data_IF_448038608068
#
_entry.id   IF_448038608068
#
_cell.length_a   1.000
_cell.length_b   1.000
_cell.length_c   1.000
_cell.angle_alpha   90.00
_cell.angle_beta   90.00
_cell.angle_gamma   90.00
#
_symmetry.space_group_name_H-M   'P 1'
#
loop_
_entity.id
_entity.type
_entity.pdbx_description
1 polymer ?
#
# COMPACT_ATOMS: atom_id res chain seq x y z
N UNK A 1 -28.28 -6.30 -3.34
CA UNK A 1 -28.11 -5.04 -4.27
C UNK A 1 -29.52 -4.33 -4.11
N UNK A 2 -30.24 -3.57 -3.81
CA UNK A 2 -31.19 -2.73 -3.74
C UNK A 2 -31.71 -2.00 -5.56
N UNK A 3 -33.12 -2.38 -5.48
CA UNK A 3 -33.54 -1.52 -6.86
C UNK A 3 -34.50 -0.10 -6.33
N UNK A 4 -33.69 0.87 -6.78
CA UNK A 4 -34.78 2.13 -6.91
C UNK A 4 -35.08 2.29 -8.49
N UNK A 5 -35.99 2.81 -8.89
CA UNK A 5 -36.66 2.64 -10.00
C UNK A 5 -36.23 1.97 -11.23
N UNK A 6 -35.52 2.39 -12.02
CA UNK A 6 -34.67 1.41 -12.87
C UNK A 6 -33.15 1.17 -12.70
N UNK A 7 -32.63 1.49 -11.65
CA UNK A 7 -31.54 1.63 -11.09
C UNK A 7 -30.96 0.47 -10.45
N UNK A 8 -29.86 -0.49 -10.25
CA UNK A 8 -29.07 -1.72 -9.11
C UNK A 8 -28.30 -0.91 -8.46
N UNK A 9 -28.74 -0.94 -7.77
CA UNK A 9 -27.70 -0.08 -6.42
C UNK A 9 -26.92 -1.44 -5.42
N UNK A 10 -25.69 -0.93 -5.42
CA UNK A 10 -24.86 -2.44 -4.52
C UNK A 10 -25.02 -2.11 -3.22
N UNK A 11 -25.32 -2.77 -2.31
CA UNK A 11 -25.32 -2.47 -0.85
C UNK A 11 -24.33 -2.12 -0.34
N UNK A 12 -23.21 -2.51 -1.04
CA UNK A 12 -21.69 -1.85 -0.53
C UNK A 12 -21.55 -0.47 0.04
N UNK A 13 -22.43 0.38 -0.55
CA UNK A 13 -22.61 1.62 -1.40
C UNK A 13 -22.88 1.99 -0.28
N UNK A 14 -23.66 1.39 0.78
CA UNK A 14 -24.31 1.55 2.33
C UNK A 14 -23.10 1.71 3.64
N UNK A 15 -22.04 1.02 3.25
CA UNK A 15 -20.60 0.54 3.97
C UNK A 15 -19.60 0.94 3.50
N UNK A 16 -19.99 1.33 2.55
CA UNK A 16 -17.66 1.76 1.59
C UNK A 16 -17.97 3.16 2.54
N UNK A 17 -16.76 3.71 2.38
CA UNK A 17 -16.35 4.81 3.73
C UNK A 17 -15.60 5.36 2.28
N UNK A 18 -16.34 6.57 1.88
CA UNK A 18 -15.80 7.40 0.64
C UNK A 18 -14.61 7.94 0.89
N UNK A 19 -14.12 8.23 2.40
CA UNK A 19 -13.72 9.62 2.97
C UNK A 19 -13.05 9.24 4.04
N UNK A 20 -12.04 9.47 4.26
CA UNK A 20 -11.46 9.19 5.97
C UNK A 20 -12.06 9.79 6.90
N UNK A 21 -12.76 9.03 7.73
CA UNK A 21 -13.07 9.07 9.09
C UNK A 21 -12.19 9.98 10.14
N UNK A 22 -11.80 11.15 9.63
CA UNK A 22 -10.60 11.99 10.64
C UNK A 22 -11.15 12.08 12.17
N UNK A 23 -12.43 12.07 12.47
CA UNK A 23 -12.73 12.13 14.07
C UNK A 23 -12.20 10.43 14.33
N UNK A 24 -11.89 9.02 13.96
CA UNK A 24 -11.32 7.81 13.58
C UNK A 24 -9.74 8.04 14.29
N UNK A 25 -8.71 7.96 13.11
CA UNK A 25 -7.96 8.39 12.64
C UNK A 25 -6.92 9.14 13.13
N UNK A 26 -8.02 10.63 13.49
CA UNK A 26 -7.30 11.74 13.85
C UNK A 26 -5.88 12.14 13.20
N UNK A 27 -5.82 12.14 11.72
CA UNK A 27 -4.43 11.96 10.68
C UNK A 27 -3.64 11.36 10.82
N UNK A 28 -3.54 10.20 11.98
CA UNK A 28 -2.34 9.33 11.98
C UNK A 28 -2.14 8.31 10.85
N UNK A 29 -3.52 8.30 10.51
CA UNK A 29 -3.15 7.18 8.58
C UNK A 29 -2.10 7.74 7.70
N UNK A 30 -2.49 9.52 7.90
CA UNK A 30 -2.36 10.32 6.63
C UNK A 30 -0.64 10.70 7.09
N UNK A 31 0.09 10.70 8.87
CA UNK A 31 1.45 10.91 9.18
C UNK A 31 2.02 9.27 8.87
N UNK A 32 1.74 8.33 9.28
CA UNK A 32 2.44 7.19 9.42
C UNK A 32 1.92 6.43 7.66
N UNK A 33 1.32 6.21 7.62
CA UNK A 33 0.76 5.50 6.29
C UNK A 33 1.72 6.46 5.24
N UNK A 34 2.87 7.69 5.31
CA UNK A 34 3.64 7.64 4.55
C UNK A 34 4.77 7.30 4.31
N UNK A 35 4.92 6.57 5.66
CA UNK A 35 5.65 5.29 5.44
C UNK A 35 5.70 4.00 5.12
N UNK A 36 4.30 3.84 4.86
CA UNK A 36 3.67 2.71 4.44
C UNK A 36 3.50 1.55 5.66
N UNK A 37 3.48 0.16 5.19
CA UNK A 37 3.44 -0.91 6.67
C UNK A 37 4.90 -1.38 6.42
N UNK A 38 4.82 -0.97 7.73
CA UNK A 38 6.37 -1.85 8.65
C UNK A 38 6.47 -3.48 8.00
N UNK A 39 8.01 -3.44 7.91
CA UNK A 39 7.99 -5.14 7.58
C UNK A 39 8.56 -5.47 8.97
N UNK A 40 7.88 -7.25 8.39
CA UNK A 40 8.43 -7.88 9.26
C UNK A 40 9.87 -8.52 9.21
N UNK A 41 10.37 -8.65 10.08
CA UNK A 41 12.07 -9.27 10.15
C UNK A 41 12.20 -10.28 8.72
N UNK A 42 11.23 -11.51 8.98
CA UNK A 42 11.26 -12.78 8.10
C UNK A 42 10.78 -11.75 6.82
N UNK A 43 10.25 -10.78 6.62
CA UNK A 43 9.79 -10.05 5.34
C UNK A 43 11.34 -9.38 4.31
N UNK A 44 11.81 -8.57 5.44
CA UNK A 44 13.63 -8.24 5.23
C UNK A 44 14.59 -9.32 4.56
N UNK A 45 14.47 -10.22 5.11
CA UNK A 45 15.55 -11.28 4.45
C UNK A 45 14.70 -11.85 3.20
N UNK A 46 13.49 -12.25 3.08
CA UNK A 46 12.99 -12.16 1.59
C UNK A 46 13.29 -11.19 0.79
N UNK A 47 13.43 -10.10 0.68
CA UNK A 47 14.54 -9.05 -0.30
C UNK A 47 15.45 -8.99 -0.47
N UNK A 48 16.27 -9.26 0.77
CA UNK A 48 17.22 -9.01 0.28
C UNK A 48 18.00 -10.65 -1.14
N UNK A 49 17.45 -11.40 -0.40
CA UNK A 49 17.24 -12.90 -1.25
C UNK A 49 16.83 -12.44 -2.49
N UNK A 50 15.76 -12.09 -3.11
CA UNK A 50 14.94 -11.75 -4.47
C UNK A 50 15.80 -10.56 -5.48
N UNK A 51 16.40 -9.33 -4.69
CA UNK A 51 16.83 -8.09 -5.09
C UNK A 51 17.99 -8.82 -6.56
N UNK A 52 19.23 -9.74 -6.29
CA UNK A 52 19.95 -10.15 -7.01
C UNK A 52 18.98 -10.74 -8.28
N UNK A 53 17.58 -11.48 -8.06
CA UNK A 53 17.21 -12.08 -8.80
C UNK A 53 16.31 -10.87 -9.68
N UNK A 54 16.05 -10.26 -9.22
CA UNK A 54 14.77 -9.13 -10.22
C UNK A 54 15.74 -8.13 -10.76
N UNK A 55 16.85 -7.89 -10.47
CA UNK A 55 17.26 -6.71 -10.84
C UNK A 55 17.75 -6.08 -12.13
N UNK A 56 17.44 -7.37 -12.99
CA UNK A 56 17.84 -6.91 -14.69
C UNK A 56 16.34 -6.65 -14.93
N UNK A 57 15.63 -7.09 -14.70
CA UNK A 57 14.06 -6.08 -14.68
C UNK A 57 13.59 -4.92 -13.97
N UNK A 58 14.31 -4.29 -13.26
CA UNK A 58 13.93 -3.19 -12.56
C UNK A 58 14.68 -1.96 -13.38
N UNK A 59 13.88 -0.99 -13.39
CA UNK A 59 14.01 0.37 -14.23
C UNK A 59 15.92 1.04 -13.33
N UNK A 60 16.75 1.84 -14.57
CA UNK A 60 17.67 2.21 -14.08
C UNK A 60 17.65 3.04 -12.33
N UNK A 61 17.15 4.08 -12.23
CA UNK A 61 16.14 4.74 -11.45
C UNK A 61 16.08 4.19 -10.23
N UNK A 62 14.99 2.64 -10.02
CA UNK A 62 14.73 1.69 -9.05
C UNK A 62 15.73 1.02 -8.62
N UNK A 63 17.14 0.62 -9.65
CA UNK A 63 18.33 -0.44 -9.02
C UNK A 63 19.36 1.09 -8.05
N UNK A 64 19.37 2.45 -8.71
CA UNK A 64 20.15 2.85 -8.01
C UNK A 64 19.25 3.43 -6.88
N UNK A 65 18.12 3.74 -6.84
CA UNK A 65 17.43 3.72 -5.32
C UNK A 65 17.92 2.72 -4.38
N UNK A 66 17.66 1.66 -4.63
CA UNK A 66 17.39 0.24 -3.79
C UNK A 66 19.29 0.25 -3.39
N UNK A 67 20.18 0.42 -4.43
CA UNK A 67 21.56 0.56 -3.99
C UNK A 67 22.22 1.67 -2.94
N UNK A 68 21.36 2.96 -2.67
CA UNK A 68 21.94 3.87 -2.23
C UNK A 68 20.99 3.51 -0.66
N UNK A 69 19.87 3.40 -0.70
CA UNK A 69 18.73 3.24 0.76
C UNK A 69 18.75 1.90 1.06
N UNK A 70 19.34 0.64 0.22
CA UNK A 70 19.05 -0.64 0.98
C UNK A 70 17.65 -1.05 0.14
N UNK A 71 17.87 -2.59 0.40
CA UNK A 71 16.11 -3.70 -0.05
C UNK A 71 15.20 -2.63 0.91
N UNK A 72 15.02 -1.91 1.83
CA UNK A 72 13.94 -1.97 3.37
C UNK A 72 14.74 -1.01 3.98
N UNK A 73 13.41 0.23 4.26
CA UNK A 73 14.21 1.60 5.38
C UNK A 73 13.46 0.91 6.60
#
# INVERSE_FOLDING_TARGET
>A
MIQIDDKLISEDLFSEEFVCNLAKCKGICCVEGDAGAPLDEDETHILDEIYPKIKSYLRPEGIQAIEEQGTYT
#
